data_IF_461790455078
#
_entry.id   IF_461790455078
#
_cell.length_a   1.000
_cell.length_b   1.000
_cell.length_c   1.000
_cell.angle_alpha   90.00
_cell.angle_beta   90.00
_cell.angle_gamma   90.00
#
_symmetry.space_group_name_H-M   'P 1'
#
loop_
_entity.id
_entity.type
_entity.pdbx_description
1 polymer ?
#
# COMPACT_ATOMS: atom_id res chain seq x y z
N UNK A 1 3.46 -6.28 1.05
CA UNK A 1 2.33 -7.16 1.23
C UNK A 1 1.82 -7.44 2.21
N UNK A 2 2.27 -8.71 2.98
CA UNK A 2 2.01 -9.22 4.39
C UNK A 2 1.22 -8.60 5.31
N UNK A 3 2.02 -7.27 5.63
CA UNK A 3 1.11 -6.02 6.67
C UNK A 3 -0.31 -6.04 6.31
N UNK A 4 -1.21 -5.85 5.14
CA UNK A 4 -1.84 -5.51 4.41
C UNK A 4 -3.20 -6.76 4.48
N UNK A 5 -2.56 -7.93 4.72
CA UNK A 5 -3.43 -9.20 5.18
C UNK A 5 -3.92 -9.50 6.52
N UNK A 6 -3.34 -8.69 7.31
CA UNK A 6 -3.13 -8.91 9.14
C UNK A 6 -4.20 -7.64 9.57
N UNK A 7 -4.58 -6.68 9.20
CA UNK A 7 -4.98 -5.90 9.59
C UNK A 7 -6.50 -5.86 9.98
N UNK A 8 -6.69 -5.57 10.80
CA UNK A 8 -7.65 -5.52 11.77
C UNK A 8 -9.10 -4.36 11.22
N UNK A 9 -10.38 -4.46 11.27
CA UNK A 9 -10.91 -3.35 10.39
C UNK A 9 -11.36 -2.44 11.16
N UNK A 10 -10.92 -1.75 12.15
CA UNK A 10 -10.49 -0.33 13.33
C UNK A 10 -9.54 0.35 13.14
N UNK A 11 -8.81 -0.39 11.33
CA UNK A 11 -7.58 0.37 11.37
C UNK A 11 -7.21 1.11 10.46
N UNK A 12 -7.16 2.48 10.09
CA UNK A 12 -6.95 3.58 9.13
C UNK A 12 -5.34 3.96 9.01
N UNK A 13 -4.99 2.70 7.34
CA UNK A 13 -3.57 2.74 6.99
C UNK A 13 -3.93 4.60 6.19
N UNK A 14 -2.55 5.25 6.94
CA UNK A 14 -2.28 6.37 5.76
C UNK A 14 -1.35 6.30 4.67
N UNK A 15 -1.43 7.52 3.89
CA UNK A 15 -0.38 7.04 2.74
C UNK A 15 0.84 6.48 2.82
N UNK A 16 1.13 5.56 2.19
CA UNK A 16 2.49 4.51 1.93
C UNK A 16 3.48 5.14 1.44
N UNK A 17 3.53 6.13 0.14
CA UNK A 17 4.67 7.38 0.02
C UNK A 17 4.01 8.80 -0.08
N UNK A 18 4.76 9.51 0.03
CA UNK A 18 4.64 10.70 -0.03
C UNK A 18 5.04 11.16 -1.14
N UNK A 19 4.59 12.39 -1.69
CA UNK A 19 5.17 13.17 -3.23
C UNK A 19 6.78 13.60 -2.57
N UNK A 20 7.88 12.44 -2.67
CA UNK A 20 9.05 12.40 -2.29
C UNK A 20 9.52 12.56 -3.58
N UNK A 21 10.11 13.88 -4.82
CA UNK A 21 10.64 14.12 -6.09
C UNK A 21 11.71 12.45 -5.84
N UNK A 22 11.20 11.71 -7.24
CA UNK A 22 12.40 10.81 -7.59
C UNK A 22 13.88 11.03 -7.71
N UNK A 23 14.03 11.92 -8.29
CA UNK A 23 15.37 12.42 -8.36
C UNK A 23 16.10 12.58 -6.67
N UNK A 24 15.38 12.53 -6.04
CA UNK A 24 16.20 12.77 -4.33
C UNK A 24 16.61 11.61 -3.58
N UNK A 25 16.09 10.35 -4.43
CA UNK A 25 15.87 8.98 -3.69
C UNK A 25 17.34 8.03 -4.38
N UNK A 26 18.58 8.21 -3.47
CA UNK A 26 19.71 8.06 -3.86
C UNK A 26 19.82 6.00 -3.82
N UNK A 27 19.01 5.62 -2.53
CA UNK A 27 18.81 4.41 -3.06
C UNK A 27 17.43 4.04 -2.28
N UNK A 28 16.61 3.23 -3.19
CA UNK A 28 15.01 2.81 -2.49
C UNK A 28 13.97 3.24 -3.81
N UNK A 29 12.91 2.87 -3.30
CA UNK A 29 11.76 2.85 -4.40
C UNK A 29 11.75 3.60 -5.24
N UNK A 30 12.01 3.67 -6.67
CA UNK A 30 12.35 4.66 -7.74
C UNK A 30 10.67 4.99 -8.10
N UNK A 31 9.67 3.73 -8.00
CA UNK A 31 8.24 3.65 -8.14
C UNK A 31 7.52 4.50 -7.36
N UNK A 32 6.60 5.76 -7.77
CA UNK A 32 5.51 6.45 -7.05
C UNK A 32 4.63 5.49 -6.99
N UNK A 33 4.58 4.57 -7.55
CA UNK A 33 2.69 3.88 -7.50
C UNK A 33 2.97 2.95 -6.69
N UNK A 34 3.44 3.34 -5.55
CA UNK A 34 3.84 1.38 -4.44
C UNK A 34 2.24 1.04 -4.46
N UNK A 35 1.16 1.98 -4.01
CA UNK A 35 -0.29 1.40 -3.78
C UNK A 35 -0.72 0.66 -4.63
N UNK A 36 -0.44 0.46 -6.31
CA UNK A 36 -1.06 -0.02 -7.16
C UNK A 36 -0.42 -1.43 -6.92
N UNK A 37 1.07 -1.42 -6.94
CA UNK A 37 2.03 -2.42 -7.19
C UNK A 37 1.56 -3.70 -5.66
N UNK A 38 1.70 -3.12 -4.41
CA UNK A 38 0.49 -3.87 -3.53
C UNK A 38 -0.81 -3.95 -3.86
N UNK A 39 -1.62 -3.35 -4.38
CA UNK A 39 -2.60 -3.61 -4.84
C UNK A 39 -2.89 -4.78 -5.91
N UNK A 40 -1.91 -4.53 -7.16
CA UNK A 40 -2.27 -5.50 -7.72
C UNK A 40 -1.51 -6.87 -7.08
N UNK A 41 -0.28 -7.02 -6.26
CA UNK A 41 0.20 -8.58 -5.31
C UNK A 41 -1.07 -8.66 -4.36
N UNK A 42 -1.78 -8.19 -3.91
CA UNK A 42 -3.18 -8.67 -3.11
C UNK A 42 -3.75 -9.27 -4.10
N UNK A 43 -4.17 -8.87 -4.99
CA UNK A 43 -5.76 -9.35 -5.90
C UNK A 43 -4.25 -10.81 -6.79
N UNK A 44 -3.45 -10.78 -6.79
CA UNK A 44 -2.77 -11.98 -7.09
C UNK A 44 -2.76 -13.30 -6.23
N UNK A 45 -2.55 -12.62 -4.79
CA UNK A 45 -2.56 -13.39 -3.42
C UNK A 45 -4.38 -13.97 -3.24
N UNK A 46 -4.64 -13.61 -3.35
CA UNK A 46 -6.27 -13.77 -3.80
C UNK A 46 -6.42 -12.89 -2.10
N UNK A 47 -6.17 -11.97 -1.38
CA UNK A 47 -6.07 -11.65 -0.31
C UNK A 47 -6.80 -10.07 0.26
N UNK A 48 -7.78 -9.89 0.77
CA UNK A 48 -8.81 -8.67 0.80
C UNK A 48 -8.05 -8.07 2.29
N UNK A 49 -8.02 -6.70 1.95
CA UNK A 49 -7.37 -5.55 2.88
C UNK A 49 -8.47 -4.97 3.88
N UNK A 50 -8.78 -5.59 5.32
CA UNK A 50 -10.10 -4.99 5.82
C UNK A 50 -9.62 -3.78 6.52
N UNK A 51 -8.83 -3.28 6.43
CA UNK A 51 -7.80 -2.06 6.78
C UNK A 51 -9.39 -0.42 6.20
N UNK A 52 -9.92 0.12 7.22
CA UNK A 52 -11.06 1.50 6.86
C UNK A 52 -10.95 1.88 5.27
N UNK A 53 -9.25 2.19 4.81
CA UNK A 53 -9.24 2.57 3.98
C UNK A 53 -9.71 1.70 2.15
N UNK A 54 -9.55 0.24 2.62
CA UNK A 54 -9.70 -0.46 1.55
C UNK A 54 -11.17 -1.02 1.73
N UNK A 55 -12.04 -1.10 2.84
CA UNK A 55 -13.16 -1.17 3.28
C UNK A 55 -14.44 0.35 2.54
N UNK A 56 -13.95 1.03 3.27
CA UNK A 56 -14.56 2.40 2.71
C UNK A 56 -14.54 2.68 0.65
N UNK A 57 -13.64 1.83 0.51
CA UNK A 57 -13.13 2.16 -1.48
C UNK A 57 -14.60 1.36 -2.52
#
# INVERSE_FOLDING_TARGET
>A
AKIKQHLPPYIRIQRIMRDIPAFLIEAGCKKSNLRQLVDKRLKELDINCNCIRCLRR
#
